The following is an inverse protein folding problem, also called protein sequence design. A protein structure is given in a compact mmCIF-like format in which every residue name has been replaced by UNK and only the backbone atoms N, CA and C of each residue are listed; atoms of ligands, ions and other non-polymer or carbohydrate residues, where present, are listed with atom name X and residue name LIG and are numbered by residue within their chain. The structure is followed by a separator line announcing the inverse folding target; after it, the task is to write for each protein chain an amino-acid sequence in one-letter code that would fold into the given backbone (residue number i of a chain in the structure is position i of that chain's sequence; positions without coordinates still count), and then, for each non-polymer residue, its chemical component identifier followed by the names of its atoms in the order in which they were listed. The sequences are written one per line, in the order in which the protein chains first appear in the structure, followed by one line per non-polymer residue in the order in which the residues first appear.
data_IF_036444639988
#
_entry.id   IF_036444639988
#
_cell.length_a   1.000
_cell.length_b   1.000
_cell.length_c   1.000
_cell.angle_alpha   90.00
_cell.angle_beta   90.00
_cell.angle_gamma   90.00
#
_symmetry.space_group_name_H-M   'P 1'
#
loop_
_entity.id
_entity.type
_entity.pdbx_description
1 polymer ?
#
# COMPACT_ATOMS: atom_id res chain seq x y z
N UNK A 1 -12.64 6.55 -13.81
CA UNK A 1 -13.28 7.01 -12.70
C UNK A 1 -12.72 8.20 -12.75
N UNK A 2 -12.98 9.03 -11.63
CA UNK A 2 -12.56 10.83 -11.27
C UNK A 2 -10.63 10.49 -10.72
N UNK A 3 -9.86 11.29 -11.02
CA UNK A 3 -8.39 11.42 -10.76
C UNK A 3 -8.29 12.45 -9.81
N UNK A 4 -9.42 12.87 -9.17
CA UNK A 4 -8.73 14.26 -8.47
C UNK A 4 -7.86 14.40 -7.36
N UNK A 5 -8.02 13.23 -6.81
CA UNK A 5 -7.25 13.05 -5.31
C UNK A 5 -6.57 11.64 -4.76
N UNK A 6 -5.43 10.95 -4.93
CA UNK A 6 -5.37 9.91 -4.55
C UNK A 6 -3.88 9.97 -3.28
N UNK A 7 -4.09 8.57 -2.35
CA UNK A 7 -3.30 8.78 -1.46
C UNK A 7 -2.40 7.74 -1.44
N UNK A 8 -0.80 7.79 -1.03
CA UNK A 8 0.44 6.78 -1.31
C UNK A 8 0.28 6.41 -0.02
N UNK A 9 0.10 5.34 0.44
CA UNK A 9 0.29 4.69 1.75
C UNK A 9 1.37 4.56 2.31
N UNK A 10 2.76 4.94 3.08
CA UNK A 10 3.56 4.02 2.99
C UNK A 10 4.42 4.37 2.07
N UNK A 11 4.64 5.54 1.42
CA UNK A 11 5.17 6.03 0.16
C UNK A 11 6.69 5.69 -0.02
N UNK A 12 7.52 5.19 1.06
CA UNK A 12 8.99 4.81 0.99
C UNK A 12 9.66 6.18 0.11
N UNK A 13 9.61 5.16 -0.92
CA UNK A 13 11.04 6.34 -1.37
C UNK A 13 10.23 7.31 -2.86
N UNK A 14 8.62 7.08 -2.43
CA UNK A 14 8.11 8.22 -3.41
C UNK A 14 7.18 7.58 -4.80
N UNK A 15 7.87 6.41 -5.05
CA UNK A 15 8.11 5.86 -6.76
C UNK A 15 6.16 5.75 -7.05
N UNK A 16 5.61 5.11 -6.03
CA UNK A 16 4.44 5.54 -6.39
C UNK A 16 3.51 6.59 -6.06
N UNK A 17 3.61 7.23 -5.19
CA UNK A 17 2.95 9.06 -5.37
C UNK A 17 3.24 9.74 -6.87
N UNK A 18 4.91 9.10 -7.12
CA UNK A 18 4.83 9.99 -8.83
C UNK A 18 4.41 9.38 -10.29
N UNK A 19 4.10 7.82 -9.53
CA UNK A 19 3.13 6.84 -10.91
C UNK A 19 1.59 7.81 -10.95
N UNK A 20 1.69 8.20 -9.44
CA UNK A 20 0.11 8.80 -9.55
C UNK A 20 -0.10 10.21 -10.31
N UNK A 21 0.71 10.80 -9.79
CA UNK A 21 0.90 11.94 -10.63
C UNK A 21 1.07 11.93 -12.16
N UNK A 22 1.62 10.93 -12.78
CA UNK A 22 1.72 10.49 -14.22
C UNK A 22 0.77 10.32 -14.92
N UNK A 23 0.24 9.24 -13.85
CA UNK A 23 -0.83 8.57 -13.97
C UNK A 23 -2.48 10.01 -14.34
N UNK A 24 -2.27 10.99 -14.12
CA UNK A 24 -2.91 12.38 -13.98
C UNK A 24 -3.94 12.61 -12.64
N UNK A 25 -3.42 12.00 -11.47
CA UNK A 25 -4.27 12.95 -10.43
C UNK A 25 -3.68 13.98 -10.50
N UNK A 26 -5.05 15.05 -9.95
CA UNK A 26 -4.60 16.20 -9.39
C UNK A 26 -4.02 17.00 -8.37
N UNK A 27 -3.94 16.02 -7.09
CA UNK A 27 -3.45 15.94 -5.86
C UNK A 27 -2.75 14.62 -5.36
N UNK A 28 -1.73 14.66 -4.96
CA UNK A 28 -1.65 12.89 -4.37
C UNK A 28 -0.95 13.42 -3.13
N UNK A 29 -1.71 12.83 -1.73
CA UNK A 29 -0.84 13.02 -0.66
C UNK A 29 0.31 11.49 -0.38
N UNK A 30 1.29 11.68 0.07
CA UNK A 30 2.05 10.82 0.60
C UNK A 30 2.51 10.67 1.97
N UNK A 31 2.26 9.42 2.19
CA UNK A 31 2.17 9.41 3.53
C UNK A 31 3.58 8.51 4.16
N UNK A 32 4.27 8.52 5.26
CA UNK A 32 4.83 7.28 5.91
C UNK A 32 5.14 7.62 6.98
N UNK A 33 5.04 6.44 8.16
CA UNK A 33 5.43 6.58 9.27
C UNK A 33 6.99 6.57 9.51
N UNK A 34 7.87 6.69 8.68
CA UNK A 34 9.16 6.95 8.68
C UNK A 34 9.81 8.46 8.30
N UNK A 35 9.97 9.04 9.10
CA UNK A 35 10.29 10.68 9.23
C UNK A 35 11.22 10.54 7.56
N UNK A 36 12.77 9.50 7.99
CA UNK A 36 13.29 9.49 6.89
C UNK A 36 12.90 9.88 5.82
N UNK A 37 12.25 9.08 5.38
CA UNK A 37 11.38 8.44 3.84
C UNK A 37 10.77 9.67 3.60
N UNK A 38 9.43 10.58 4.45
CA UNK A 38 9.14 11.93 4.00
C UNK A 38 10.08 12.90 3.66
N UNK A 39 11.22 13.05 4.79
CA UNK A 39 12.46 13.72 4.18
C UNK A 39 13.36 13.55 3.36
N UNK A 40 13.62 12.38 2.78
CA UNK A 40 14.25 11.96 0.97
C UNK A 40 13.20 12.43 0.40
N UNK A 41 12.15 12.07 0.60
CA UNK A 41 11.47 12.16 -1.01
C UNK A 41 10.76 13.90 -1.15
N UNK A 42 10.74 14.28 0.09
CA UNK A 42 10.86 15.94 -0.24
C UNK A 42 12.30 16.29 -0.48
N UNK A 43 13.53 15.86 -0.68
CA UNK A 43 14.78 16.28 -1.18
C UNK A 43 14.58 16.01 -2.87
N UNK A 44 14.41 15.09 -3.24
CA UNK A 44 13.66 14.12 -4.32
C UNK A 44 13.29 15.36 -5.15
N UNK A 45 12.07 15.94 -4.66
CA UNK A 45 10.93 16.41 -5.28
C UNK A 45 11.74 17.73 -5.51
N UNK A 46 12.57 18.37 -4.92
CA UNK A 46 12.90 19.75 -5.08
C UNK A 46 13.99 19.73 -6.07
N UNK A 47 14.01 18.67 -6.72
CA UNK A 47 15.79 18.64 -7.93
C UNK A 47 14.70 18.35 -9.23
N UNK A 48 13.30 18.42 -8.99
CA UNK A 48 12.95 17.74 -10.46
C UNK A 48 12.54 19.27 -10.80
N UNK A 49 12.67 19.12 -11.95
CA UNK A 49 12.60 20.32 -13.08
C UNK A 49 10.94 21.21 -12.72
N UNK A 50 10.39 20.27 -12.65
CA UNK A 50 8.77 20.90 -12.08
C UNK A 50 8.66 20.22 -10.95
N UNK A 51 7.79 20.72 -10.17
CA UNK A 51 7.45 20.30 -8.89
C UNK A 51 5.87 19.86 -9.09
N UNK A 52 5.80 18.27 -9.04
CA UNK A 52 4.40 17.20 -9.07
C UNK A 52 3.66 18.06 -8.27
N UNK A 53 2.28 17.96 -8.00
CA UNK A 53 1.27 17.77 -6.99
C UNK A 53 1.05 16.81 -6.00
N UNK A 54 2.62 16.61 -5.45
CA UNK A 54 2.22 16.06 -4.15
C UNK A 54 2.59 16.44 -2.87
N UNK A 55 1.78 16.19 -1.74
CA UNK A 55 1.94 16.52 -0.41
C UNK A 55 2.52 15.36 0.24
N UNK A 56 3.53 15.86 1.47
CA UNK A 56 3.95 14.62 2.50
C UNK A 56 3.46 15.27 3.50
N UNK A 57 3.27 14.12 3.94
CA UNK A 57 2.76 13.89 5.71
C UNK A 57 3.47 12.93 6.44
N UNK A 58 4.19 12.95 7.33
CA UNK A 58 4.68 12.32 8.83
C UNK A 58 3.78 11.85 9.35
N UNK A 59 3.10 10.75 9.46
CA UNK A 59 1.92 9.83 10.11
C UNK A 59 1.52 8.22 9.86
N UNK A 60 1.14 7.72 10.93
CA UNK A 60 0.79 6.50 10.56
C UNK A 60 -0.68 6.56 9.52
N UNK A 61 -0.14 5.61 8.58
CA UNK A 61 -1.52 5.24 7.62
C UNK A 61 -2.03 6.39 6.98
N UNK A 62 -3.47 6.93 6.73
CA UNK A 62 -3.49 8.16 6.30
C UNK A 62 -3.46 9.22 6.88
N UNK A 63 -3.12 9.30 8.43
CA UNK A 63 -3.47 9.85 9.47
C UNK A 63 -4.45 10.56 9.72
N UNK A 64 -4.66 11.67 9.91
CA UNK A 64 -5.87 12.66 10.43
C UNK A 64 -6.57 13.13 9.16
N UNK A 65 -5.83 13.20 7.52
CA UNK A 65 -6.32 14.12 6.67
C UNK A 65 -7.70 12.91 6.11
N UNK A 66 -8.76 13.88 6.48
CA UNK A 66 -10.01 12.87 6.25
C UNK A 66 -10.89 13.39 4.95
N UNK A 67 -9.93 14.20 3.54
CA UNK A 67 -10.59 15.19 2.76
C UNK A 67 -10.42 13.16 1.97
N UNK A 68 -11.99 13.22 1.14
CA UNK A 68 -11.98 12.23 0.53
C UNK A 68 -11.30 12.00 -1.18
N UNK A 69 -11.01 10.33 -1.26
CA UNK A 69 -10.26 10.13 -2.26
C UNK A 69 -10.39 9.16 -3.16
N UNK A 70 -10.83 9.56 -4.19
CA UNK A 70 -10.58 8.91 -5.91
C UNK A 70 -9.60 7.33 -5.65
N UNK A 71 -8.74 7.52 -5.55
CA UNK A 71 -7.53 6.25 -5.00
C UNK A 71 -6.57 6.00 -3.70
N UNK A 72 -7.05 5.56 -3.14
CA UNK A 72 -6.16 4.49 -2.05
C UNK A 72 -4.49 3.95 -1.96
N UNK A 73 -3.94 4.03 -2.67
CA UNK A 73 -3.01 2.93 -2.98
C UNK A 73 -1.67 2.22 -1.38
N UNK A 74 -1.27 1.08 -1.46
CA UNK A 74 -0.81 0.87 -0.38
C UNK A 74 0.21 -0.68 -0.72
N UNK A 75 1.40 -0.25 -0.54
CA UNK A 75 2.25 -1.22 -0.69
C UNK A 75 2.83 -1.47 1.02
N UNK A 76 2.14 -2.40 1.63
CA UNK A 76 2.54 -2.69 3.20
C UNK A 76 3.43 -3.63 3.24
N UNK A 77 3.89 -3.62 4.12
CA UNK A 77 4.88 -5.02 4.67
C UNK A 77 4.24 -6.24 4.56
N UNK A 78 4.67 -6.99 3.81
CA UNK A 78 4.39 -8.31 3.43
C UNK A 78 4.10 -9.63 4.77
N UNK A 79 5.40 -9.57 6.04
CA UNK A 79 5.64 -10.73 6.81
C UNK A 79 4.77 -9.82 8.20
N UNK A 80 4.44 -10.45 8.74
CA UNK A 80 3.86 -10.34 10.54
C UNK A 80 5.30 -10.52 11.16
N UNK A 81 5.71 -10.05 11.97
CA UNK A 81 6.62 -9.89 12.90
C UNK A 81 7.41 -8.85 13.83
N UNK A 82 8.24 -9.08 14.83
CA UNK A 82 8.85 -8.51 14.71
C UNK A 82 10.03 -7.82 14.02
N UNK A 83 10.91 -6.84 14.25
CA UNK A 83 11.76 -6.29 13.62
C UNK A 83 12.63 -5.69 14.84
N UNK A 84 13.98 -6.36 14.14
CA UNK A 84 15.22 -6.01 15.05
C UNK A 84 16.34 -4.55 14.26
N UNK A 85 15.76 -4.24 13.58
CA UNK A 85 16.34 -3.01 12.59
C UNK A 85 15.29 -2.05 11.92
N UNK A 86 15.92 -0.73 11.04
CA UNK A 86 15.16 -0.36 10.26
C UNK A 86 14.58 -0.55 9.25
N UNK A 87 15.28 -1.78 8.40
CA UNK A 87 15.24 -2.31 7.68
C UNK A 87 14.27 -3.72 7.49
N UNK A 88 14.16 -4.12 8.27
CA UNK A 88 13.01 -5.14 8.77
C UNK A 88 11.25 -4.45 8.97
N UNK A 89 11.48 -3.66 9.44
CA UNK A 89 10.56 -2.53 9.43
C UNK A 89 9.89 -2.21 7.87
N UNK A 90 10.41 -2.42 7.00
CA UNK A 90 9.48 -2.38 5.67
C UNK A 90 9.08 -3.10 5.41
N UNK A 91 9.28 -4.71 6.27
CA UNK A 91 9.09 -6.14 5.77
C UNK A 91 7.86 -6.80 6.39
N UNK A 92 8.15 -6.44 7.66
CA UNK A 92 7.25 -6.90 8.63
C UNK A 92 6.14 -6.12 9.16
N UNK A 93 5.03 -6.51 9.68
CA UNK A 93 4.11 -5.54 9.74
C UNK A 93 3.46 -6.10 11.33
N UNK A 94 2.94 -5.21 12.14
CA UNK A 94 2.17 -5.58 13.31
C UNK A 94 1.19 -6.29 13.57
N UNK A 95 0.34 -6.34 14.22
CA UNK A 95 -1.03 -6.72 14.43
C UNK A 95 -1.59 -5.76 14.40
N UNK A 96 -3.33 -5.73 14.00
CA UNK A 96 -3.88 -4.82 13.40
C UNK A 96 -3.21 -3.69 12.04
N UNK A 97 -2.28 -3.86 11.42
CA UNK A 97 -2.01 -3.06 10.67
C UNK A 97 -2.99 -2.55 9.58
N UNK A 98 -3.91 -3.71 9.13
CA UNK A 98 -4.73 -4.03 7.79
C UNK A 98 -5.88 -3.82 8.39
N UNK A 99 -5.98 -3.78 9.70
CA UNK A 99 -7.31 -3.47 10.52
C UNK A 99 -7.58 -1.95 10.23
N UNK A 100 -6.42 -1.10 10.69
CA UNK A 100 -7.05 0.04 11.11
C UNK A 100 -6.68 0.67 9.78
N UNK A 101 -5.97 0.17 8.52
CA UNK A 101 -5.56 0.89 7.47
C UNK A 101 -6.93 0.82 6.27
N UNK A 102 -7.75 -0.38 6.61
CA UNK A 102 -9.22 -0.92 5.59
C UNK A 102 -10.08 0.30 6.69
N UNK A 103 -10.23 0.48 7.89
CA UNK A 103 -10.92 1.57 8.95
C UNK A 103 -10.95 2.63 7.90
N UNK A 104 -9.46 3.48 7.87
CA UNK A 104 -9.70 4.40 7.48
C UNK A 104 -9.69 4.78 5.98
N UNK A 105 -9.55 3.84 5.44
CA UNK A 105 -9.42 3.93 4.08
C UNK A 105 -11.53 3.81 3.78
N UNK A 106 -11.98 2.93 4.16
CA UNK A 106 -13.55 2.86 4.23
C UNK A 106 -14.19 4.35 4.24
N UNK A 107 -13.94 4.93 5.39
CA UNK A 107 -14.16 6.46 5.80
C UNK A 107 -13.97 8.16 4.69
N UNK A 108 -12.70 7.78 4.28
CA UNK A 108 -11.80 8.87 3.48
C UNK A 108 -12.05 8.39 1.64
N UNK A 109 -12.90 7.41 1.02
CA UNK A 109 -12.68 7.36 -0.38
C UNK A 109 -14.34 8.02 -0.66
N UNK A 110 -13.93 7.89 -1.84
CA UNK A 110 -15.74 8.97 -2.79
C UNK A 110 -16.50 7.82 -2.85
N UNK A 111 -17.69 7.62 -2.97
CA UNK A 111 -18.24 6.84 -3.66
C UNK A 111 -18.37 5.81 -4.30
N UNK A 112 -16.81 6.14 -5.28
CA UNK A 112 -16.54 5.31 -7.12
C UNK A 112 -15.31 5.28 -6.41
N UNK A 113 -14.41 5.18 -5.54
CA UNK A 113 -13.30 5.43 -5.22
C UNK A 113 -12.34 4.34 -4.38
N UNK A 114 -11.59 4.01 -5.13
CA UNK A 114 -10.52 2.49 -4.97
C UNK A 114 -9.90 2.24 -4.17
N UNK A 115 -9.56 0.98 -3.29
CA UNK A 115 -8.00 0.89 -2.60
C UNK A 115 -7.42 -0.34 -3.79
N UNK A 116 -5.91 0.13 -4.08
CA UNK A 116 -5.06 -0.86 -4.68
C UNK A 116 -4.26 -1.30 -3.53
N UNK A 117 -3.89 -2.40 -3.11
CA UNK A 117 -3.03 -2.77 -2.38
C UNK A 117 -1.54 -3.34 -3.48
N UNK A 118 -0.92 -3.54 -3.39
CA UNK A 118 0.56 -4.24 -3.59
C UNK A 118 0.65 -5.79 -2.52
N UNK A 119 0.64 -6.79 -2.70
CA UNK A 119 0.42 -7.91 -1.69
C UNK A 119 1.62 -8.90 -2.02
N UNK A 120 1.99 -9.61 -1.41
CA UNK A 120 2.63 -10.80 -1.96
C UNK A 120 2.10 -12.38 -0.43
N UNK A 121 1.84 -13.39 -1.71
CA UNK A 121 1.25 -14.63 -0.67
C UNK A 121 2.60 -15.28 -0.17
N UNK A 122 3.65 -14.23 0.19
CA UNK A 122 5.21 -14.90 1.23
C UNK A 122 4.24 -14.91 2.20
N UNK A 123 3.51 -14.52 2.93
CA UNK A 123 3.42 -14.51 3.97
C UNK A 123 2.52 -16.44 4.35
N UNK A 124 2.02 -16.47 3.53
CA UNK A 124 1.19 -17.79 2.65
C UNK A 124 1.96 -18.83 2.88
N UNK A 125 3.43 -18.72 2.59
CA UNK A 125 4.26 -19.68 2.23
C UNK A 125 5.23 -19.51 3.69
N UNK A 126 5.69 -18.53 4.50
CA UNK A 126 6.10 -18.74 5.64
C UNK A 126 5.78 -18.90 7.07
N UNK A 127 4.00 -18.10 7.13
CA UNK A 127 3.62 -18.56 8.31
C UNK A 127 1.83 -18.48 7.76
N UNK A 128 1.65 -19.79 7.45
CA UNK A 128 0.65 -20.62 6.55
C UNK A 128 -0.36 -20.26 7.97
N UNK A 129 -0.35 -20.39 8.88
CA UNK A 129 -1.22 -20.37 10.02
C UNK A 129 -1.94 -19.06 9.92
N UNK A 130 -1.29 -17.88 9.70
CA UNK A 130 -1.74 -16.29 9.57
C UNK A 130 -2.64 -16.28 8.66
N UNK A 131 -3.74 -15.48 8.96
CA UNK A 131 -5.08 -15.38 7.89
C UNK A 131 -4.28 -14.37 7.12
N UNK A 132 -4.84 -14.51 5.61
CA UNK A 132 -4.35 -13.06 4.57
C UNK A 132 -5.22 -12.22 4.64
N UNK A 133 -4.15 -10.69 4.78
CA UNK A 133 -5.47 -10.14 5.68
C UNK A 133 -6.11 -9.15 4.47
N UNK A 134 -6.13 -9.39 3.10
CA UNK A 134 -6.99 -8.98 2.53
C UNK A 134 -8.26 -9.46 2.20
N UNK A 135 -8.03 -11.13 2.83
CA UNK A 135 -9.17 -12.01 2.46
C UNK A 135 -10.00 -11.89 3.36
N UNK A 136 -9.44 -11.53 4.91
CA UNK A 136 -10.49 -11.69 6.01
C UNK A 136 -11.02 -10.13 6.16
N UNK A 137 -10.66 -9.17 5.29
CA UNK A 137 -11.60 -8.26 5.30
C UNK A 137 -12.54 -8.20 4.24
N UNK A 138 -12.06 -8.90 3.21
CA UNK A 138 -13.56 -9.40 2.00
C UNK A 138 -14.63 -10.01 2.75
N UNK A 139 -14.34 -10.93 3.54
CA UNK A 139 -15.16 -11.61 4.57
C UNK A 139 -16.01 -10.95 5.39
N UNK A 140 -15.27 -9.82 6.05
CA UNK A 140 -15.71 -8.46 6.67
C UNK A 140 -17.02 -7.74 5.90
N UNK A 141 -17.09 -8.18 5.05
CA UNK A 141 -17.65 -7.44 3.76
C UNK A 141 -18.17 -5.77 4.03
N UNK A 142 -16.72 -5.31 4.59
CA UNK A 142 -16.69 -3.14 3.90
C UNK A 142 -16.15 -3.43 2.93
N UNK A 143 -15.55 -3.94 2.57
CA UNK A 143 -15.08 -4.00 0.94
C UNK A 143 -15.00 -5.01 0.12
N UNK A 144 -15.71 -5.19 -1.25
CA UNK A 144 -15.70 -6.10 -2.21
C UNK A 144 -14.76 -5.72 -3.50
N UNK A 145 -14.35 -7.34 -3.75
CA UNK A 145 -12.78 -7.27 -4.76
C UNK A 145 -13.29 -6.63 -6.20
N UNK A 146 -12.75 -5.74 -6.67
CA UNK A 146 -13.12 -5.36 -8.14
C UNK A 146 -12.40 -6.08 -9.10
N UNK A 147 -11.22 -6.55 -8.84
CA UNK A 147 -10.56 -7.20 -9.47
C UNK A 147 -9.20 -7.42 -8.83
N UNK A 148 -7.67 -8.57 -9.34
CA UNK A 148 -6.84 -9.34 -8.59
C UNK A 148 -6.13 -9.87 -10.16
N UNK A 149 -5.06 -8.75 -10.12
CA UNK A 149 -4.21 -9.33 -11.04
C UNK A 149 -2.59 -10.23 -9.96
N UNK A 150 -2.16 -10.60 -10.88
CA UNK A 150 -0.70 -11.91 -9.92
C UNK A 150 0.56 -12.07 -11.04
N UNK A 151 1.59 -11.88 -10.24
CA UNK A 151 2.53 -11.95 -11.08
C UNK A 151 3.58 -13.03 -10.85
N UNK A 152 4.21 -14.02 -10.82
CA UNK A 152 5.48 -15.03 -10.10
C UNK A 152 6.32 -13.68 -10.15
N UNK A 153 7.09 -14.01 -9.27
CA UNK A 153 8.32 -13.60 -9.06
C UNK A 153 9.63 -14.52 -9.25
N UNK A 154 10.53 -13.53 -10.48
CA UNK A 154 11.80 -14.13 -11.15
C UNK A 154 12.97 -15.09 -9.83
N UNK A 155 12.75 -16.32 -9.87
CA UNK A 155 13.86 -16.82 -8.93
C UNK A 155 15.22 -15.95 -9.12
N UNK A 156 15.52 -15.92 -7.95
CA UNK A 156 17.42 -15.34 -7.94
C UNK A 156 18.41 -16.52 -8.63
N UNK A 157 19.18 -15.74 -9.17
CA UNK A 157 20.44 -16.69 -10.05
C UNK A 157 21.50 -17.54 -8.63
N UNK A 158 20.63 -17.20 -7.81
CA UNK A 158 21.77 -18.19 -6.49
C UNK A 158 21.20 -18.97 -5.68
N UNK A 159 21.28 -20.30 -5.62
CA UNK A 159 20.95 -21.52 -5.14
C UNK A 159 20.27 -21.35 -3.95
N UNK A 160 20.46 -20.15 -3.35
CA UNK A 160 19.95 -20.47 -1.62
C UNK A 160 18.22 -19.65 -1.52
N UNK A 161 17.92 -20.25 -1.26
CA UNK A 161 16.09 -19.46 -1.71
C UNK A 161 14.86 -19.76 -2.66
N UNK A 162 15.70 -21.20 -3.62
CA UNK A 162 14.95 -20.94 -5.11
C UNK A 162 13.44 -21.49 -4.76
N UNK A 163 13.67 -22.85 -3.68
CA UNK A 163 12.17 -23.72 -4.14
C UNK A 163 11.51 -22.66 -3.37
N UNK A 164 11.37 -21.77 -2.68
CA UNK A 164 10.43 -20.51 -1.89
C UNK A 164 9.76 -19.24 -2.66
N UNK A 165 11.05 -19.07 -3.48
CA UNK A 165 10.59 -17.85 -4.43
C UNK A 165 9.95 -18.69 -5.81
N UNK A 166 9.95 -19.73 -6.18
CA UNK A 166 9.14 -20.50 -7.18
C UNK A 166 7.63 -20.49 -7.03
N UNK A 167 7.24 -20.68 -5.80
CA UNK A 167 5.60 -20.29 -5.60
C UNK A 167 5.31 -18.68 -4.55
N UNK A 168 6.74 -18.27 -4.83
CA UNK A 168 6.08 -16.83 -4.56
C UNK A 168 5.53 -15.78 -5.80
N UNK A 169 4.19 -15.02 -5.38
CA UNK A 169 3.60 -14.15 -6.14
C UNK A 169 3.71 -12.88 -5.52
N UNK A 170 3.29 -11.39 -6.61
CA UNK A 170 3.23 -10.26 -6.35
C UNK A 170 1.68 -10.33 -6.84
N UNK A 171 1.24 -9.58 -5.94
CA UNK A 171 -0.80 -9.80 -6.06
C UNK A 171 -0.88 -8.49 -6.13
N UNK A 172 -1.61 -7.92 -7.06
CA UNK A 172 -2.47 -6.51 -7.28
C UNK A 172 -4.04 -6.92 -6.59
N UNK A 173 -4.14 -6.03 -5.57
CA UNK A 173 -6.27 -6.52 -5.40
C UNK A 173 -6.80 -5.15 -5.38
N UNK A 174 -7.27 -4.86 -5.87
CA UNK A 174 -8.44 -3.79 -6.25
C UNK A 174 -9.69 -3.78 -5.64
N UNK A 175 -10.14 -3.01 -4.56
CA UNK A 175 -11.12 -2.88 -3.56
C UNK A 175 -11.67 -1.68 -3.75
N UNK A 176 -13.31 -2.14 -3.66
CA UNK A 176 -14.21 -1.10 -3.36
C UNK A 176 -15.13 -1.02 -2.52
N UNK A 177 -15.05 -0.08 -1.46
CA UNK A 177 -16.29 0.15 -0.62
C UNK A 177 -17.57 -0.35 -0.44
N UNK A 178 -18.09 -1.51 0.26
CA UNK A 178 -19.23 -2.02 -0.42
C UNK A 178 -20.01 -0.89 0.44
N UNK A 179 -21.19 -0.22 -0.86
CA UNK A 179 -22.00 0.79 -0.06
C UNK A 179 -23.01 0.10 1.06
N UNK A 180 -22.83 0.89 2.48
CA UNK A 180 -23.39 0.62 3.45
C UNK A 180 -25.43 1.03 3.07
N UNK A 181 -25.91 -0.65 3.54
CA UNK A 181 -27.19 -0.60 3.56
C UNK A 181 -28.06 0.26 4.66
#
# INVERSE_FOLDING_TARGET
GPRTRAVDVGTGCGVLALMLCKAGFERVLATDNNLNAVESVARDLRRLPSVPPIDLAHCDLLGEDTTPSDLVVFNPPWVRGGFEGLLDRSLHFKDGLFERFFEQAATRLTPSGRVVLLFSNVIQLVQPDVPHPILAELERGRFGLVQKLHRKVKPPRSSTGQRRRTRERVEVWELQRNGGR
#
